data_IF_085371274877
#
_entry.id   IF_085371274877
#
_cell.length_a   1.000
_cell.length_b   1.000
_cell.length_c   1.000
_cell.angle_alpha   90.00
_cell.angle_beta   90.00
_cell.angle_gamma   90.00
#
_symmetry.space_group_name_H-M   'P 1'
#
loop_
_entity.id
_entity.type
_entity.pdbx_description
1 polymer ?
#
# COMPACT_ATOMS: atom_id res chain seq x y z
N UNK A 1 29.71 -7.22 7.52
CA UNK A 1 29.07 -7.34 8.63
C UNK A 1 28.93 -9.14 9.18
N UNK A 2 29.51 -9.62 10.06
CA UNK A 2 28.54 -10.81 10.30
C UNK A 2 27.58 -10.64 10.31
N UNK A 3 26.11 -11.27 9.88
CA UNK A 3 24.57 -11.49 10.65
C UNK A 3 24.90 -11.31 12.02
N UNK A 4 25.51 -12.11 13.07
CA UNK A 4 25.81 -11.89 13.99
C UNK A 4 25.45 -10.22 14.85
N UNK A 5 26.28 -9.20 13.78
CA UNK A 5 26.60 -7.75 14.73
C UNK A 5 25.41 -7.39 13.97
N UNK A 6 23.99 -7.98 13.18
CA UNK A 6 22.87 -7.07 12.21
C UNK A 6 22.18 -6.23 13.39
N UNK A 7 22.09 -5.16 13.91
CA UNK A 7 20.81 -4.61 14.83
C UNK A 7 19.50 -5.03 13.69
N UNK A 8 18.72 -5.47 14.83
CA UNK A 8 17.39 -6.48 14.68
C UNK A 8 16.52 -4.70 14.23
N UNK A 9 15.25 -5.47 13.57
CA UNK A 9 14.43 -3.82 13.10
C UNK A 9 14.04 -3.63 14.46
N UNK A 10 13.48 -1.87 14.77
CA UNK A 10 13.28 -1.73 15.69
C UNK A 10 11.22 -2.08 15.47
N UNK A 11 10.87 -2.56 14.44
CA UNK A 11 9.45 -2.52 14.40
C UNK A 11 9.10 -3.74 12.92
N UNK A 12 8.41 -4.57 12.94
CA UNK A 12 7.80 -4.78 11.47
C UNK A 12 6.36 -4.88 11.23
N UNK A 13 6.36 -4.53 9.92
CA UNK A 13 4.79 -4.03 9.78
C UNK A 13 5.13 -4.95 8.22
N UNK A 14 3.81 -5.57 8.13
CA UNK A 14 3.39 -6.28 7.01
C UNK A 14 1.77 -5.70 6.47
N UNK A 15 2.26 -4.88 4.54
CA UNK A 15 0.95 -5.40 4.03
C UNK A 15 0.49 -5.92 3.19
N UNK A 16 -0.46 -6.43 2.87
CA UNK A 16 -1.07 -7.22 1.59
C UNK A 16 -1.80 -6.71 1.28
N UNK A 17 -2.01 -6.58 -0.28
CA UNK A 17 -3.15 -6.43 -0.68
C UNK A 17 -4.22 -7.87 -0.93
N UNK A 18 -3.15 -8.69 -1.05
CA UNK A 18 -4.09 -10.15 -1.13
C UNK A 18 -5.14 -10.77 -0.55
N UNK A 19 -5.87 -11.53 -0.51
CA UNK A 19 -6.88 -12.05 0.81
C UNK A 19 -6.10 -13.50 0.77
N UNK A 20 -5.00 -14.23 0.44
CA UNK A 20 -4.24 -15.50 0.35
C UNK A 20 -3.06 -14.85 0.96
N UNK A 21 -2.62 -14.12 1.31
CA UNK A 21 -0.88 -13.89 1.97
C UNK A 21 -0.79 -14.68 3.00
N UNK A 22 0.50 -14.44 3.54
CA UNK A 22 0.85 -16.04 4.56
C UNK A 22 1.69 -14.79 5.47
N UNK A 23 1.18 -13.42 5.69
CA UNK A 23 1.28 -12.80 6.84
C UNK A 23 0.39 -12.97 8.25
N UNK A 24 1.06 -13.33 9.60
CA UNK A 24 0.66 -14.09 11.00
C UNK A 24 -0.58 -12.90 10.67
N UNK A 25 -1.68 -12.90 11.08
CA UNK A 25 -3.07 -12.28 11.62
C UNK A 25 -2.88 -12.37 13.33
N UNK A 26 -2.08 -12.01 13.92
CA UNK A 26 -2.25 -12.26 15.57
C UNK A 26 -3.39 -11.26 16.08
N UNK A 27 -3.53 -10.19 15.54
CA UNK A 27 -4.63 -9.11 16.65
C UNK A 27 -5.69 -8.66 15.59
N UNK A 28 -7.15 -8.56 16.04
CA UNK A 28 -7.64 -7.63 15.52
C UNK A 28 -7.47 -5.72 15.46
N UNK A 29 -6.71 -5.40 16.38
CA UNK A 29 -6.40 -4.29 16.63
C UNK A 29 -5.16 -4.39 17.29
N UNK A 30 -3.99 -3.60 16.85
CA UNK A 30 -2.60 -3.56 17.39
C UNK A 30 -2.99 -2.54 18.10
N UNK A 31 -1.44 -3.06 19.01
CA UNK A 31 -1.22 -1.97 19.84
C UNK A 31 -0.29 -0.92 19.75
N UNK A 32 0.18 0.02 20.49
CA UNK A 32 1.05 0.83 19.92
C UNK A 32 2.10 1.01 19.82
N UNK A 33 2.27 -0.24 21.02
CA UNK A 33 3.62 -0.76 21.42
C UNK A 33 3.96 -2.48 21.06
N UNK A 34 3.01 -2.85 19.95
CA UNK A 34 3.35 -4.19 19.44
C UNK A 34 4.71 -3.99 18.32
N UNK A 35 5.28 -5.11 18.18
CA UNK A 35 6.84 -5.16 17.70
C UNK A 35 6.30 -5.41 15.99
N UNK A 36 4.62 -6.37 15.95
CA UNK A 36 4.40 -6.71 14.64
C UNK A 36 3.11 -6.03 14.25
N UNK A 37 2.92 -5.05 13.29
CA UNK A 37 1.79 -4.92 12.82
C UNK A 37 1.09 -5.59 11.30
N UNK A 38 -0.13 -6.25 10.67
CA UNK A 38 -0.49 -6.52 10.18
C UNK A 38 -1.74 -5.53 9.12
N UNK A 39 -1.46 -4.92 7.69
CA UNK A 39 -2.16 -4.30 7.41
C UNK A 39 -2.86 -5.08 5.57
N UNK A 40 -3.60 -6.12 6.22
CA UNK A 40 -3.93 -6.87 4.80
C UNK A 40 -5.11 -7.16 5.19
N UNK A 41 -5.84 -7.81 3.46
CA UNK A 41 -7.44 -7.65 3.71
C UNK A 41 -8.00 -8.66 4.95
N UNK A 42 -7.37 -9.59 5.76
CA UNK A 42 -7.65 -10.86 6.39
C UNK A 42 -8.05 -9.44 7.89
N UNK A 43 -9.48 -10.05 8.42
CA UNK A 43 -9.50 -9.65 9.51
C UNK A 43 -9.13 -10.64 10.52
N UNK A 44 -9.53 -10.34 11.91
CA UNK A 44 -8.88 -11.26 12.77
C UNK A 44 -9.79 -12.77 13.25
N UNK A 45 -10.97 -12.64 11.97
CA UNK A 45 -11.30 -13.95 12.23
C UNK A 45 -10.96 -14.56 10.58
N UNK A 46 -10.05 -14.16 9.69
CA UNK A 46 -9.18 -14.96 8.67
C UNK A 46 -10.47 -14.08 7.18
N UNK A 47 -11.28 -13.42 7.75
CA UNK A 47 -12.19 -13.31 6.27
C UNK A 47 -11.67 -11.89 6.04
N UNK A 48 -12.08 -11.89 4.41
CA UNK A 48 -11.52 -10.70 3.70
C UNK A 48 -13.03 -9.39 3.66
N UNK A 49 -11.86 -8.41 4.16
CA UNK A 49 -12.64 -7.20 4.51
C UNK A 49 -11.79 -6.06 3.76
N UNK A 50 -11.99 -5.67 3.16
CA UNK A 50 -11.75 -4.37 2.36
C UNK A 50 -11.13 -3.12 3.21
N UNK A 51 -11.98 -2.98 4.35
CA UNK A 51 -12.20 -1.39 4.82
C UNK A 51 -12.15 -1.62 6.46
N UNK A 52 -12.23 -2.67 7.10
CA UNK A 52 -11.36 -3.15 8.23
C UNK A 52 -9.92 -2.65 8.19
N UNK A 53 -9.00 -3.23 7.50
CA UNK A 53 -7.74 -2.66 8.08
C UNK A 53 -7.53 -1.14 8.04
N UNK A 54 -8.26 -0.22 6.38
CA UNK A 54 -8.12 1.23 6.66
C UNK A 54 -8.92 1.67 7.55
N UNK A 55 -9.67 1.17 8.65
CA UNK A 55 -10.50 1.26 9.74
C UNK A 55 -8.99 1.66 10.55
N UNK A 56 -8.79 0.56 10.53
CA UNK A 56 -7.70 0.39 12.01
C UNK A 56 -6.08 1.33 11.90
N UNK A 57 -6.40 1.34 10.33
CA UNK A 57 -5.29 2.27 9.97
C UNK A 57 -5.35 3.63 10.63
N UNK A 58 -6.68 4.23 9.86
CA UNK A 58 -7.22 5.82 10.45
C UNK A 58 -7.46 6.15 12.11
N UNK A 59 -7.48 4.86 12.64
CA UNK A 59 -7.73 4.90 14.28
C UNK A 59 -6.31 4.98 14.83
N UNK A 60 -5.68 4.02 14.04
CA UNK A 60 -4.12 3.95 14.67
C UNK A 60 -3.58 5.36 14.66
N UNK A 61 -4.05 6.24 13.34
CA UNK A 61 -3.38 7.37 13.29
C UNK A 61 -3.79 8.64 14.17
N UNK A 62 -5.38 8.38 14.46
CA UNK A 62 -5.80 9.17 15.92
C UNK A 62 -5.49 9.08 17.20
N UNK A 63 -4.86 7.80 17.16
CA UNK A 63 -4.63 7.62 18.39
C UNK A 63 -2.70 7.69 18.35
N UNK A 64 -2.31 8.14 17.61
CA UNK A 64 -0.73 8.18 17.73
C UNK A 64 -1.12 9.59 17.89
N UNK A 65 -0.42 9.94 19.09
CA UNK A 65 -0.65 11.40 19.89
C UNK A 65 -0.44 12.45 18.88
N UNK A 66 -1.03 13.65 19.03
CA UNK A 66 -0.91 15.03 17.97
C UNK A 66 0.67 15.43 18.48
N UNK A 67 1.50 14.92 17.94
CA UNK A 67 2.72 15.16 18.48
C UNK A 67 3.95 15.05 17.42
N UNK A 68 3.90 13.51 16.99
CA UNK A 68 4.62 13.32 15.52
C UNK A 68 4.28 14.15 14.28
N UNK A 69 4.82 15.03 14.23
CA UNK A 69 4.62 15.41 12.95
C UNK A 69 4.73 14.70 11.64
N UNK A 70 5.64 13.97 11.53
CA UNK A 70 6.20 13.08 10.87
C UNK A 70 5.13 12.25 10.08
N UNK A 71 4.79 11.28 11.41
CA UNK A 71 2.89 10.93 11.10
C UNK A 71 1.83 11.59 10.20
N UNK A 72 1.64 12.57 10.95
CA UNK A 72 0.88 13.65 10.14
C UNK A 72 0.90 14.17 8.94
N UNK A 73 2.27 14.41 8.76
CA UNK A 73 2.57 14.70 7.02
C UNK A 73 2.72 13.28 6.45
N UNK A 74 2.41 12.47 6.87
CA UNK A 74 2.56 11.45 5.98
C UNK A 74 1.02 10.76 5.61
N UNK A 75 0.10 10.91 6.59
CA UNK A 75 -1.18 11.18 6.17
C UNK A 75 -1.92 11.94 5.53
N UNK A 76 -1.49 13.48 5.89
CA UNK A 76 -2.05 14.60 4.49
C UNK A 76 -1.36 13.97 3.57
N UNK A 77 -0.11 14.06 3.14
CA UNK A 77 0.32 13.19 1.74
C UNK A 77 -0.33 12.72 0.99
N UNK A 78 -0.62 11.48 2.33
CA UNK A 78 -1.76 10.22 1.28
C UNK A 78 -3.09 10.51 0.92
N UNK A 79 -3.27 11.75 1.54
CA UNK A 79 -4.99 12.00 1.28
C UNK A 79 -5.16 13.14 0.05
N UNK A 80 -3.99 13.45 0.35
CA UNK A 80 -3.48 14.32 -1.26
C UNK A 80 -3.40 13.85 -2.35
N UNK A 81 -2.35 13.12 -2.20
CA UNK A 81 -2.52 12.02 -3.29
C UNK A 81 -3.68 11.44 -3.65
N UNK A 82 -4.80 10.87 -2.86
CA UNK A 82 -6.16 10.12 -3.34
C UNK A 82 -6.99 11.11 -3.75
N UNK A 83 -6.72 12.50 -3.85
CA UNK A 83 -7.71 13.49 -4.28
C UNK A 83 -8.24 14.05 -3.47
N UNK A 84 -8.15 14.13 -2.00
CA UNK A 84 -8.89 14.36 -0.90
C UNK A 84 -8.11 15.54 0.03
N UNK A 85 -9.27 16.23 0.47
CA UNK A 85 -8.24 17.08 1.92
C UNK A 85 -8.11 15.96 2.79
N UNK A 86 -7.65 16.99 3.32
CA UNK A 86 -6.65 16.38 4.75
C UNK A 86 -7.11 16.18 5.88
N UNK A 87 -8.61 16.22 6.00
CA UNK A 87 -9.97 15.89 6.71
C UNK A 87 -10.80 15.02 6.63
N UNK A 88 -10.98 13.96 7.76
CA UNK A 88 -12.24 13.05 7.88
C UNK A 88 -13.30 13.29 8.58
N UNK A 89 -14.29 12.76 8.96
CA UNK A 89 -15.49 12.54 9.72
C UNK A 89 -15.52 11.41 9.76
N UNK A 90 -15.52 10.99 11.10
CA UNK A 90 -16.41 9.23 11.62
C UNK A 90 -17.63 9.67 12.28
N UNK A 91 -18.23 8.78 11.66
CA UNK A 91 -19.71 9.05 11.96
C UNK A 91 -19.39 7.62 12.80
N UNK A 92 -20.37 7.44 13.99
CA UNK A 92 -20.51 6.78 14.41
C UNK A 92 -21.78 6.57 15.04
N UNK A 93 -22.46 4.88 15.15
CA UNK A 93 -23.97 4.68 15.68
C UNK A 93 -24.13 4.15 17.01
N UNK A 94 -24.51 5.00 17.71
CA UNK A 94 -25.58 4.55 19.08
C UNK A 94 -25.81 3.28 18.96
N UNK A 95 -25.50 2.46 20.01
CA UNK A 95 -26.55 0.49 19.88
C UNK A 95 -27.35 0.90 21.11
N UNK A 96 -27.17 1.41 22.23
CA UNK A 96 -27.96 1.92 23.67
C UNK A 96 -28.57 3.80 23.66
N UNK A 97 -28.90 4.14 22.36
CA UNK A 97 -29.24 5.48 22.07
C UNK A 97 -30.58 5.64 23.15
N UNK A 98 -31.15 4.84 23.07
CA UNK A 98 -32.46 5.32 23.49
C UNK A 98 -32.21 4.99 25.54
N UNK A 99 -31.77 4.60 25.79
CA UNK A 99 -31.12 4.60 27.39
C UNK A 99 -29.88 5.66 27.68
N UNK A 100 -29.10 5.83 26.84
CA UNK A 100 -28.62 6.74 27.29
C UNK A 100 -28.71 8.11 27.05
N UNK A 101 -29.60 8.55 25.91
CA UNK A 101 -30.69 10.03 26.29
C UNK A 101 -31.49 10.01 27.31
N UNK A 102 -32.20 9.03 28.51
CA UNK A 102 -32.73 8.88 29.23
C UNK A 102 -31.32 8.82 30.43
N UNK A 103 -30.59 9.30 30.48
CA UNK A 103 -29.53 10.12 31.53
C UNK A 103 -29.18 8.58 31.90
N UNK A 104 -29.13 7.26 31.35
CA UNK A 104 -28.68 5.97 31.76
C UNK A 104 -27.00 5.85 31.71
N UNK A 105 -26.16 5.37 32.53
CA UNK A 105 -24.95 5.46 31.80
C UNK A 105 -24.16 4.06 32.04
N UNK A 106 -23.06 4.23 31.25
CA UNK A 106 -22.98 2.99 30.52
C UNK A 106 -22.76 1.91 31.42
N UNK A 107 -21.91 2.67 32.86
CA UNK A 107 -22.05 1.72 34.37
C UNK A 107 -23.24 1.36 34.99
N UNK A 108 -24.32 1.88 34.46
CA UNK A 108 -25.55 1.46 35.52
C UNK A 108 -26.46 0.41 34.05
N UNK A 109 -26.33 0.85 33.33
CA UNK A 109 -26.82 -0.39 32.16
C UNK A 109 -25.84 -1.65 32.17
N UNK A 110 -24.33 -1.64 32.44
CA UNK A 110 -23.56 -2.63 32.90
C UNK A 110 -23.94 -3.64 33.86
N UNK A 111 -24.48 -2.64 35.16
CA UNK A 111 -24.72 -3.60 36.11
C UNK A 111 -26.15 -4.08 36.71
N UNK A 112 -27.20 -3.38 35.90
CA UNK A 112 -28.79 -3.53 35.68
C UNK A 112 -29.19 -5.03 34.75
N UNK A 113 -27.56 -5.30 34.12
CA UNK A 113 -27.59 -6.24 32.80
C UNK A 113 -28.87 -6.22 31.45
N UNK A 114 -28.57 -4.40 31.08
CA UNK A 114 -29.24 -3.95 30.12
C UNK A 114 -28.65 -4.03 28.70
N UNK A 115 -27.08 -4.07 29.33
CA UNK A 115 -26.35 -4.40 27.77
C UNK A 115 -26.52 -5.76 26.96
N UNK A 116 -26.30 -6.22 26.24
CA UNK A 116 -26.24 -7.53 25.52
C UNK A 116 -25.00 -7.94 25.69
N UNK A 117 -25.09 -9.07 25.29
CA UNK A 117 -23.94 -10.34 25.22
C UNK A 117 -22.79 -9.58 25.06
N UNK A 118 -22.64 -9.68 23.90
CA UNK A 118 -21.46 -9.32 22.94
C UNK A 118 -20.87 -7.67 24.12
N UNK A 119 -21.89 -6.74 24.19
CA UNK A 119 -21.55 -5.64 24.94
C UNK A 119 -20.52 -5.82 26.33
N UNK A 120 -21.51 -6.52 27.16
CA UNK A 120 -21.28 -7.04 28.51
C UNK A 120 -19.75 -7.97 28.61
N UNK A 121 -19.24 -8.94 27.20
CA UNK A 121 -18.17 -9.77 27.64
C UNK A 121 -17.33 -8.85 26.85
N UNK A 122 -17.34 -8.15 26.38
CA UNK A 122 -16.24 -6.88 25.78
C UNK A 122 -15.60 -5.90 27.14
N UNK A 123 -17.01 -5.54 28.03
CA UNK A 123 -16.29 -4.59 29.23
C UNK A 123 -15.69 -5.69 30.10
N UNK A 124 -16.40 -6.73 30.77
CA UNK A 124 -15.88 -7.60 31.28
C UNK A 124 -14.39 -8.06 30.83
N UNK A 125 -14.19 -8.65 29.81
CA UNK A 125 -12.57 -8.53 29.09
C UNK A 125 -11.58 -6.82 29.48
N UNK A 126 -12.19 -5.92 29.34
CA UNK A 126 -11.50 -4.53 29.82
C UNK A 126 -11.39 -4.62 31.33
N UNK A 127 -12.11 -4.71 31.93
CA UNK A 127 -12.58 -4.87 33.30
C UNK A 127 -11.23 -5.29 34.32
N UNK A 128 -10.93 -6.50 33.05
CA UNK A 128 -9.52 -7.64 33.50
C UNK A 128 -8.45 -6.86 33.81
N UNK A 129 -7.95 -5.47 32.92
CA UNK A 129 -6.80 -4.84 32.85
C UNK A 129 -7.14 -3.58 33.93
N UNK A 130 -8.05 -2.92 33.25
CA UNK A 130 -8.16 -1.81 33.84
C UNK A 130 -9.63 -1.59 34.90
N UNK A 131 -9.84 -1.75 36.14
CA UNK A 131 -10.96 -1.35 37.09
C UNK A 131 -11.75 -0.30 36.81
N UNK A 132 -11.27 0.83 36.54
CA UNK A 132 -11.84 2.40 36.39
C UNK A 132 -12.50 1.95 34.82
N UNK A 133 -12.82 1.06 34.13
CA UNK A 133 -13.31 1.45 32.90
C UNK A 133 -14.76 1.82 32.94
N UNK A 134 -15.16 1.39 33.78
CA UNK A 134 -16.87 1.83 33.66
C UNK A 134 -17.16 3.64 34.37
N UNK A 135 -16.06 4.17 34.83
CA UNK A 135 -15.82 5.73 34.77
C UNK A 135 -15.72 6.44 33.77
N UNK A 136 -14.68 5.65 33.41
CA UNK A 136 -13.79 6.29 32.11
C UNK A 136 -14.96 5.81 30.93
N UNK A 137 -15.64 4.89 31.08
CA UNK A 137 -16.99 4.89 29.84
C UNK A 137 -18.14 5.33 29.90
N UNK A 138 -18.00 6.34 31.36
CA UNK A 138 -19.43 7.19 31.66
C UNK A 138 -18.62 8.51 31.50
N UNK A 139 -17.61 8.86 31.63
CA UNK A 139 -17.07 10.42 31.28
C UNK A 139 -17.14 10.21 29.81
N UNK A 140 -16.53 9.64 29.07
CA UNK A 140 -16.53 8.88 27.16
C UNK A 140 -18.40 9.50 26.93
N UNK A 141 -19.29 8.54 27.74
CA UNK A 141 -20.45 9.29 27.22
C UNK A 141 -20.94 10.59 27.79
N UNK A 142 -20.68 11.21 28.25
CA UNK A 142 -20.66 12.85 28.95
C UNK A 142 -20.01 13.63 28.16
N UNK A 143 -18.33 13.65 27.73
CA UNK A 143 -18.04 14.33 26.38
C UNK A 143 -18.42 14.30 25.27
N UNK A 144 -19.03 12.98 24.91
CA UNK A 144 -19.74 13.24 23.64
C UNK A 144 -21.27 14.04 23.25
N UNK A 145 -21.98 14.49 24.72
CA UNK A 145 -22.39 15.20 24.49
C UNK A 145 -24.15 14.81 23.90
N UNK A 146 -24.73 13.54 24.18
CA UNK A 146 -25.63 13.08 23.53
C UNK A 146 -26.79 13.10 23.85
N UNK A 147 -26.51 13.77 25.41
CA UNK A 147 -28.13 14.83 25.15
C UNK A 147 -28.70 15.65 24.86
N UNK A 148 -27.79 16.68 24.28
CA UNK A 148 -28.20 17.75 23.66
C UNK A 148 -27.99 17.45 22.01
N UNK A 149 -27.89 16.46 21.72
CA UNK A 149 -27.84 16.00 20.28
C UNK A 149 -29.10 15.66 19.75
N UNK A 150 -29.42 16.09 18.55
CA UNK A 150 -30.40 15.68 17.89
C UNK A 150 -30.34 14.51 17.04
N UNK A 151 -28.95 14.49 16.34
CA UNK A 151 -28.31 13.68 16.02
C UNK A 151 -28.02 12.22 16.43
N UNK A 152 -28.62 11.18 15.29
CA UNK A 152 -28.61 9.99 15.41
C UNK A 152 -27.34 9.39 15.44
N UNK A 153 -26.03 10.00 15.07
CA UNK A 153 -24.92 9.62 15.05
C UNK A 153 -24.20 10.56 15.73
N UNK A 154 -23.03 9.96 16.14
CA UNK A 154 -21.84 11.05 16.66
C UNK A 154 -20.86 11.29 16.02
N UNK A 155 -20.23 12.29 15.04
CA UNK A 155 -19.06 12.54 14.35
C UNK A 155 -18.09 13.45 14.76
N UNK A 156 -17.07 12.78 14.74
CA UNK A 156 -15.72 13.10 15.32
C UNK A 156 -15.06 13.70 13.94
N UNK A 157 -14.32 14.78 13.79
CA UNK A 157 -13.91 15.20 12.88
C UNK A 157 -12.24 14.95 13.07
N UNK A 158 -11.49 14.66 12.20
CA UNK A 158 -9.82 14.00 12.93
C UNK A 158 -9.55 15.54 10.86
N UNK A 159 -8.68 16.46 11.59
CA UNK A 159 -7.87 17.46 10.61
C UNK A 159 -6.43 17.02 10.99
N UNK A 160 -5.29 16.67 9.32
CA UNK A 160 -4.22 16.49 9.37
C UNK A 160 -3.46 17.22 8.64
N UNK A 161 -4.33 19.19 8.40
CA UNK A 161 -3.41 19.61 8.28
C UNK A 161 -2.43 20.78 8.89
N UNK A 162 -1.32 20.50 8.27
CA UNK A 162 -0.49 21.54 9.20
C UNK A 162 -0.69 22.47 9.50
N UNK A 163 -1.81 23.03 9.88
CA UNK A 163 -2.30 23.69 10.77
C UNK A 163 -2.60 23.60 12.16
N UNK A 164 -3.15 22.21 12.25
CA UNK A 164 -3.39 21.75 13.48
C UNK A 164 -2.61 20.85 14.20
N UNK A 165 -0.70 20.50 13.84
CA UNK A 165 0.15 20.02 14.43
C UNK A 165 0.28 20.93 15.90
N UNK A 166 0.43 20.33 16.56
CA UNK A 166 0.33 20.89 17.78
C UNK A 166 -0.47 21.36 18.93
N UNK A 167 -1.46 21.69 18.11
CA UNK A 167 -2.89 22.17 18.93
C UNK A 167 -3.41 20.88 19.78
N UNK A 168 -3.23 20.76 21.04
CA UNK A 168 -4.27 19.76 21.96
C UNK A 168 -5.36 20.40 21.80
N UNK A 169 -5.93 19.63 20.81
CA UNK A 169 -7.69 19.75 20.14
C UNK A 169 -8.19 18.90 21.01
N UNK A 170 -9.48 18.81 21.48
CA UNK A 170 -10.40 18.51 21.40
C UNK A 170 -10.84 17.14 21.45
N UNK A 171 -10.64 17.09 19.48
CA UNK A 171 -10.25 15.84 18.90
C UNK A 171 -9.32 14.60 19.76
N UNK A 172 -8.42 15.16 20.21
CA UNK A 172 -7.22 13.63 20.86
C UNK A 172 -8.26 12.97 21.52
N UNK A 173 -8.94 14.11 22.86
CA UNK A 173 -10.03 13.28 23.30
C UNK A 173 -11.53 12.41 23.51
N UNK A 174 -11.72 12.92 22.24
CA UNK A 174 -12.90 12.44 21.52
C UNK A 174 -12.11 11.28 20.79
N UNK A 175 -11.15 11.04 20.11
CA UNK A 175 -11.22 10.01 19.59
C UNK A 175 -10.56 8.95 20.66
N UNK A 176 -10.17 9.14 21.65
CA UNK A 176 -9.92 8.56 22.73
C UNK A 176 -10.86 7.71 23.36
N UNK A 177 -11.55 8.86 23.05
CA UNK A 177 -13.55 8.44 24.17
C UNK A 177 -14.45 7.51 22.99
N UNK A 178 -14.18 7.77 21.78
CA UNK A 178 -14.54 6.66 20.84
C UNK A 178 -14.06 5.61 20.64
N UNK A 179 -12.61 5.22 21.01
CA UNK A 179 -12.18 4.08 20.58
C UNK A 179 -12.31 3.49 22.21
N UNK A 180 -12.43 3.82 23.22
CA UNK A 180 -12.86 3.36 24.48
C UNK A 180 -14.38 2.86 24.38
N UNK A 181 -15.47 3.75 24.27
CA UNK A 181 -16.63 3.03 23.57
C UNK A 181 -17.13 2.17 22.75
N UNK A 182 -15.83 2.07 21.51
CA UNK A 182 -16.36 1.16 20.74
C UNK A 182 -16.05 -0.51 20.96
N UNK A 183 -14.19 -0.20 21.84
CA UNK A 183 -13.83 -1.56 22.14
C UNK A 183 -15.45 -2.30 23.67
N UNK A 184 -15.70 -1.29 24.30
CA UNK A 184 -16.76 -1.94 24.92
C UNK A 184 -18.23 -1.86 24.30
N UNK A 185 -18.47 -1.99 23.16
CA UNK A 185 -19.19 -1.84 21.90
C UNK A 185 -20.33 -1.49 22.11
N UNK A 186 -20.26 -0.08 22.76
CA UNK A 186 -21.48 0.46 22.58
C UNK A 186 -21.62 1.54 21.37
N UNK A 187 -20.82 1.81 21.13
CA UNK A 187 -20.92 2.30 19.42
C UNK A 187 -20.21 1.43 18.37
N UNK A 188 -20.72 1.60 17.02
CA UNK A 188 -20.10 1.32 15.91
C UNK A 188 -19.73 2.32 15.00
N UNK A 189 -18.81 2.16 14.37
CA UNK A 189 -18.14 3.12 13.37
C UNK A 189 -19.43 2.14 12.14
N UNK A 190 -20.39 3.63 11.51
CA UNK A 190 -21.09 3.42 10.48
C UNK A 190 -20.61 3.91 9.00
N UNK A 191 -19.71 4.73 9.03
CA UNK A 191 -19.26 5.53 7.98
C UNK A 191 -17.67 6.19 8.42
N UNK A 192 -16.69 6.01 7.50
CA UNK A 192 -15.67 7.57 7.29
C UNK A 192 -16.13 8.51 6.45
N UNK A 193 -16.43 9.50 6.16
CA UNK A 193 -16.65 10.80 5.19
C UNK A 193 -15.16 11.16 5.34
N UNK A 194 -14.85 11.77 3.36
CA UNK A 194 -14.08 12.33 3.21
C UNK A 194 -14.58 13.07 2.27
N UNK A 195 -14.01 14.43 2.46
CA UNK A 195 -14.03 15.33 1.73
C UNK A 195 -13.25 15.94 0.27
N UNK A 196 -13.65 15.02 -1.10
CA UNK A 196 -12.99 15.55 -1.96
C UNK A 196 -12.39 17.13 -2.80
N UNK A 197 -11.02 17.19 -2.98
CA UNK A 197 -10.21 18.42 -3.36
C UNK A 197 -10.74 19.44 -4.13
N UNK A 198 -11.01 18.82 -5.20
CA UNK A 198 -11.67 19.80 -6.70
C UNK A 198 -13.27 20.41 -6.37
N UNK A 199 -14.44 19.62 -5.96
CA UNK A 199 -15.72 20.00 -5.79
C UNK A 199 -15.93 20.11 -4.50
N UNK A 200 -15.24 19.41 -3.25
CA UNK A 200 -15.74 19.43 -2.27
C UNK A 200 -16.89 18.65 -1.59
N UNK A 201 -16.93 17.93 -2.66
CA UNK A 201 -18.32 16.53 -2.30
C UNK A 201 -17.54 15.79 -0.62
N UNK A 202 -18.58 15.70 -0.35
CA UNK A 202 -18.61 14.85 1.06
C UNK A 202 -19.19 12.95 -0.05
N UNK A 203 -17.66 12.42 0.62
CA UNK A 203 -18.25 10.67 -0.03
C UNK A 203 -17.56 10.26 1.07
N UNK A 204 -18.49 8.82 1.32
CA UNK A 204 -18.31 8.04 1.88
C UNK A 204 -17.08 7.02 1.44
N UNK A 205 -16.01 6.96 2.86
CA UNK A 205 -15.27 5.62 2.50
C UNK A 205 -15.33 4.46 2.00
N UNK A 206 -16.56 4.07 1.53
CA UNK A 206 -17.18 2.48 1.21
C UNK A 206 -17.30 3.16 -0.55
N UNK A 207 -17.68 4.15 -0.89
CA UNK A 207 -17.50 4.78 -2.10
C UNK A 207 -16.31 4.98 -2.98
N UNK A 208 -15.12 5.11 -2.35
CA UNK A 208 -14.09 4.78 -3.01
C UNK A 208 -13.72 3.67 -4.30
N UNK A 209 -12.70 3.95 -4.93
CA UNK A 209 -12.47 2.44 -6.01
C UNK A 209 -11.73 1.71 -4.95
N UNK A 210 -11.79 0.36 -5.35
CA UNK A 210 -10.84 -0.70 -4.18
C UNK A 210 -9.28 -0.04 -4.82
N UNK A 211 -9.05 0.13 -5.68
CA UNK A 211 -7.66 0.39 -6.20
C UNK A 211 -7.18 1.93 -4.75
N UNK A 212 -7.81 2.47 -4.73
CA UNK A 212 -8.09 3.74 -3.81
C UNK A 212 -8.12 3.47 -2.50
N UNK A 213 -8.76 2.43 -1.92
CA UNK A 213 -8.96 1.96 -0.76
C UNK A 213 -7.69 1.38 -0.31
N UNK A 214 -7.27 0.13 -1.22
CA UNK A 214 -5.95 -0.28 -0.85
C UNK A 214 -4.78 0.32 -0.94
N UNK A 215 -4.74 1.30 -1.85
CA UNK A 215 -3.56 2.28 -1.71
C UNK A 215 -3.36 2.66 0.08
N UNK A 216 -4.67 3.43 0.54
CA UNK A 216 -4.78 4.29 1.17
C UNK A 216 -4.48 3.57 2.09
N UNK A 217 -4.88 2.27 2.44
CA UNK A 217 -4.62 0.92 3.53
C UNK A 217 -3.20 0.63 3.77
N UNK A 218 -2.87 0.68 3.13
CA UNK A 218 -1.41 0.15 3.00
C UNK A 218 -0.43 1.68 3.46
N UNK A 219 0.10 2.54 3.42
CA UNK A 219 0.34 4.03 3.52
C UNK A 219 -0.17 4.33 4.75
N UNK A 220 -1.47 4.80 4.91
CA UNK A 220 -2.04 4.64 6.10
C UNK A 220 -1.49 3.84 7.36
N UNK A 221 -1.98 2.57 7.10
CA UNK A 221 -1.15 1.61 8.06
C UNK A 221 0.03 1.52 8.77
N UNK A 222 0.73 1.85 7.30
CA UNK A 222 2.58 2.15 7.59
C UNK A 222 2.78 3.35 7.94
N UNK A 223 2.22 4.37 7.71
CA UNK A 223 2.29 5.75 8.31
C UNK A 223 2.03 5.64 10.29
N UNK A 224 0.90 4.81 9.91
CA UNK A 224 0.15 4.51 11.84
C UNK A 224 1.55 3.65 12.75
N UNK A 225 2.47 3.31 12.30
CA UNK A 225 2.79 2.12 12.59
C UNK A 225 4.46 2.54 12.46
N UNK A 226 4.95 3.11 11.63
CA UNK A 226 6.34 3.36 11.41
C UNK A 226 6.91 3.73 12.40
N UNK A 227 8.51 3.87 12.82
CA UNK A 227 9.54 4.46 13.75
C UNK A 227 10.69 4.27 12.63
N UNK A 228 11.74 4.47 13.28
CA UNK A 228 12.97 4.96 12.95
C UNK A 228 13.54 3.02 12.94
N UNK A 229 14.27 2.52 11.74
CA UNK A 229 14.57 1.24 12.61
C UNK A 229 13.55 0.48 12.09
N UNK A 230 12.55 0.70 11.18
CA UNK A 230 11.13 -0.34 10.63
C UNK A 230 11.81 -1.03 9.58
N UNK A 231 11.36 -2.48 9.60
CA UNK A 231 11.28 -2.88 8.54
C UNK A 231 10.01 -3.16 8.21
N UNK A 232 9.53 -2.48 6.90
CA UNK A 232 8.41 -2.97 6.01
C UNK A 232 8.15 -3.56 4.73
N UNK A 233 7.35 -5.12 5.20
CA UNK A 233 7.25 -5.90 4.55
C UNK A 233 5.71 -5.18 3.41
N UNK A 234 5.54 -5.57 1.99
CA UNK A 234 4.80 -5.29 1.33
C UNK A 234 4.58 -6.13 0.36
N UNK A 235 3.42 -7.06 0.11
CA UNK A 235 3.23 -8.31 -0.96
C UNK A 235 2.38 -8.16 -1.66
N UNK A 236 2.19 -8.00 -3.14
CA UNK A 236 1.45 -8.01 -4.18
C UNK A 236 0.89 -6.55 -4.18
N UNK A 237 1.45 -5.26 -3.61
CA UNK A 237 1.37 -3.92 -3.65
C UNK A 237 0.43 -3.64 -5.51
N UNK A 238 0.38 -4.34 -6.42
CA UNK A 238 -0.26 -4.26 -7.84
C UNK A 238 -1.90 -4.69 -8.27
N UNK A 239 -2.23 -5.60 -6.71
CA UNK A 239 -3.38 -6.37 -6.53
C UNK A 239 -4.73 -4.61 -6.34
N UNK A 240 -5.66 -4.78 -7.77
CA UNK A 240 -6.22 -3.41 -7.75
C UNK A 240 -5.56 -2.12 -7.78
N UNK A 241 -4.40 -1.82 -8.32
CA UNK A 241 -3.77 -1.17 -9.45
C UNK A 241 -4.00 -0.61 -10.30
N UNK A 242 -3.96 1.03 -10.40
CA UNK A 242 -4.47 0.86 -12.33
C UNK A 242 -2.56 0.92 -12.37
N UNK A 243 -2.08 0.41 -13.59
CA UNK A 243 -0.39 0.55 -14.15
C UNK A 243 0.21 1.92 -13.65
N UNK A 244 -0.47 3.06 -14.17
CA UNK A 244 0.37 3.82 -13.63
C UNK A 244 0.30 4.47 -11.92
N UNK A 245 -0.44 3.79 -11.48
CA UNK A 245 -0.19 3.50 -10.02
C UNK A 245 1.05 2.55 -8.96
N UNK A 246 1.03 1.84 -9.85
CA UNK A 246 1.82 0.96 -9.79
C UNK A 246 3.39 1.41 -9.84
N UNK A 247 3.56 1.94 -11.32
CA UNK A 247 4.97 2.60 -11.68
C UNK A 247 5.37 3.61 -10.77
N UNK A 248 3.96 4.64 -10.13
CA UNK A 248 4.40 5.39 -9.18
C UNK A 248 4.53 4.54 -7.33
N UNK A 249 4.20 3.54 -7.37
CA UNK A 249 4.42 3.07 -6.10
C UNK A 249 5.73 3.19 -5.18
N UNK A 250 6.66 2.55 -6.00
CA UNK A 250 7.80 2.83 -4.94
C UNK A 250 8.22 3.98 -4.63
N UNK A 251 8.49 5.00 -5.39
CA UNK A 251 8.66 6.87 -5.23
C UNK A 251 7.68 7.09 -4.64
N UNK A 252 6.08 7.16 -4.55
CA UNK A 252 5.27 7.28 -3.14
C UNK A 252 5.57 6.63 -1.82
N UNK A 253 6.26 5.31 -1.50
CA UNK A 253 6.49 4.97 -0.64
C UNK A 253 8.05 5.75 -0.24
N UNK A 254 8.97 6.35 -0.82
CA UNK A 254 9.86 6.72 -0.51
C UNK A 254 9.79 8.22 0.01
N UNK A 255 8.85 8.79 -0.82
CA UNK A 255 9.00 10.05 -0.45
C UNK A 255 7.91 10.27 0.71
N UNK A 256 6.85 9.29 1.28
CA UNK A 256 6.08 9.90 2.30
C UNK A 256 6.91 9.28 3.59
N UNK A 257 8.17 8.30 3.12
CA UNK A 257 8.65 7.72 4.37
C UNK A 257 9.90 8.29 4.91
N UNK A 258 10.37 9.32 4.02
CA UNK A 258 11.67 9.72 3.96
C UNK A 258 12.43 10.54 5.11
N UNK A 259 11.45 10.62 5.99
CA UNK A 259 11.74 11.48 7.18
C UNK A 259 11.93 10.26 8.39
N UNK A 260 11.97 9.04 8.18
CA UNK A 260 11.84 8.29 9.22
C UNK A 260 13.59 7.67 8.37
N UNK A 261 14.29 7.38 9.57
CA UNK A 261 15.63 6.94 9.04
C UNK A 261 16.17 5.70 9.39
N UNK A 262 16.99 4.55 8.81
CA UNK A 262 17.41 2.98 8.98
C UNK A 262 16.37 1.94 8.64
N UNK A 263 14.85 2.76 8.02
CA UNK A 263 13.80 1.79 7.50
C UNK A 263 14.13 0.97 6.42
N UNK A 264 13.48 -0.54 6.10
CA UNK A 264 14.13 -0.78 5.29
C UNK A 264 12.70 -1.18 4.91
N UNK A 265 12.50 -1.52 3.26
CA UNK A 265 11.55 -2.17 2.50
C UNK A 265 11.81 -3.08 1.47
N UNK A 266 11.00 -4.28 1.80
CA UNK A 266 10.78 -5.21 1.01
C UNK A 266 9.75 -5.31 0.11
N UNK A 267 9.59 -5.48 -0.78
CA UNK A 267 8.49 -5.87 -1.67
C UNK A 267 8.45 -6.59 -2.41
N UNK A 268 7.65 -7.24 -2.12
CA UNK A 268 7.30 -8.75 -3.29
C UNK A 268 6.10 -8.39 -4.48
N UNK A 269 6.45 -8.94 -5.74
CA UNK A 269 5.70 -8.19 -6.71
C UNK A 269 5.64 -9.16 -8.00
N UNK A 270 4.74 -9.27 -8.94
CA UNK A 270 4.86 -9.76 -9.89
C UNK A 270 5.00 -8.61 -11.50
N UNK A 271 4.15 -7.45 -11.08
CA UNK A 271 4.19 -6.64 -11.97
C UNK A 271 5.18 -6.08 -12.08
N UNK A 272 5.75 -5.98 -13.86
CA UNK A 272 7.08 -5.16 -14.06
C UNK A 272 6.31 -3.41 -14.01
N UNK A 273 5.15 -2.95 -14.08
CA UNK A 273 4.99 -1.43 -13.66
C UNK A 273 5.58 -1.17 -12.43
N UNK A 274 5.54 -1.93 -11.12
CA UNK A 274 6.32 -1.84 -10.18
C UNK A 274 7.64 -1.47 -9.88
N UNK A 275 8.44 -2.75 -11.05
CA UNK A 275 9.53 -2.51 -11.30
C UNK A 275 10.17 -1.54 -12.03
N UNK A 276 9.62 -0.90 -12.75
CA UNK A 276 9.87 0.12 -14.01
C UNK A 276 9.34 1.24 -12.82
N UNK A 277 8.99 1.79 -11.35
CA UNK A 277 8.79 2.45 -10.88
C UNK A 277 10.04 2.69 -9.76
N UNK A 278 10.74 1.68 -9.81
CA UNK A 278 12.56 1.77 -9.58
C UNK A 278 13.32 3.12 -9.69
N UNK A 279 13.38 3.33 -11.04
CA UNK A 279 14.01 4.27 -11.81
C UNK A 279 13.94 5.75 -11.28
N UNK A 280 13.06 5.81 -10.44
CA UNK A 280 13.41 7.03 -9.53
C UNK A 280 13.58 6.89 -7.85
N UNK A 281 14.06 5.65 -7.51
CA UNK A 281 14.79 5.45 -6.58
C UNK A 281 15.54 4.77 -5.76
N UNK A 282 15.96 4.66 -4.75
CA UNK A 282 17.58 4.07 -4.25
C UNK A 282 16.63 2.29 -4.32
N UNK A 283 15.73 1.96 -4.79
CA UNK A 283 15.46 0.44 -4.96
C UNK A 283 16.83 -0.62 -5.52
N UNK A 284 16.55 -1.74 -5.41
CA UNK A 284 17.12 -3.18 -6.01
C UNK A 284 16.09 -4.07 -5.69
N UNK A 285 16.61 -4.96 -7.15
CA UNK A 285 15.75 -5.87 -7.39
C UNK A 285 16.53 -6.95 -7.49
N UNK A 286 15.57 -8.33 -6.98
CA UNK A 286 16.41 -9.20 -6.71
C UNK A 286 15.27 -10.26 -7.66
N UNK A 287 15.76 -11.29 -8.07
CA UNK A 287 14.87 -11.98 -9.25
C UNK A 287 15.04 -13.42 -8.53
N UNK A 288 13.81 -14.22 -7.88
CA UNK A 288 13.80 -15.31 -7.49
C UNK A 288 13.57 -16.41 -8.27
N UNK A 289 14.22 -16.50 -9.20
CA UNK A 289 13.82 -17.46 -10.53
C UNK A 289 14.87 -18.37 -9.87
N UNK A 290 15.43 -19.42 -9.65
CA UNK A 290 15.90 -20.73 -8.88
C UNK A 290 16.72 -21.19 -10.24
N UNK A 291 16.54 -21.32 -11.34
CA UNK A 291 17.47 -21.33 -12.46
C UNK A 291 18.70 -20.70 -12.60
N UNK A 292 18.71 -19.35 -12.38
CA UNK A 292 19.99 -18.27 -12.23
C UNK A 292 20.94 -18.74 -11.02
N UNK A 293 22.02 -19.36 -10.93
CA UNK A 293 22.99 -19.80 -9.74
C UNK A 293 23.39 -18.70 -9.87
N UNK A 294 23.26 -17.52 -8.66
CA UNK A 294 24.04 -16.98 -7.92
C UNK A 294 23.02 -15.45 -7.50
N UNK A 295 23.72 -14.72 -6.59
CA UNK A 295 22.76 -13.92 -6.25
C UNK A 295 23.70 -12.35 -7.11
N UNK A 296 24.14 -12.37 -8.19
CA UNK A 296 23.85 -11.43 -9.14
C UNK A 296 23.26 -10.32 -8.69
N UNK A 297 23.20 -9.75 -8.22
CA UNK A 297 22.20 -7.95 -7.91
C UNK A 297 22.27 -7.63 -9.60
N UNK A 298 21.89 -8.20 -10.66
CA UNK A 298 21.18 -7.21 -11.53
C UNK A 298 21.19 -5.96 -11.04
N UNK A 299 22.18 -5.03 -10.39
CA UNK A 299 21.79 -3.57 -9.63
C UNK A 299 21.35 -2.16 -10.04
N UNK A 300 20.87 -2.64 -11.65
CA UNK A 300 20.38 -1.51 -12.86
C UNK A 300 19.47 -1.30 -13.74
N UNK A 301 18.17 -2.09 -12.71
CA UNK A 301 16.96 -1.86 -13.27
C UNK A 301 16.49 -0.23 -13.69
N UNK A 302 17.42 0.46 -12.93
CA UNK A 302 16.84 1.84 -13.06
C UNK A 302 16.99 2.62 -14.53
N UNK A 303 15.66 3.31 -14.87
CA UNK A 303 15.40 3.19 -16.31
C UNK A 303 14.87 2.91 -17.28
N UNK A 304 14.71 1.86 -17.13
CA UNK A 304 14.43 0.69 -17.87
C UNK A 304 12.77 1.11 -17.99
N UNK A 305 12.21 1.07 -19.24
CA UNK A 305 10.75 1.16 -19.53
C UNK A 305 9.97 -0.15 -19.45
N UNK A 306 8.47 0.30 -19.23
CA UNK A 306 8.17 -0.93 -18.77
C UNK A 306 8.05 -2.42 -19.70
N UNK A 307 7.97 -1.75 -20.76
CA UNK A 307 7.87 -1.82 -22.64
C UNK A 307 9.12 -3.21 -22.47
N UNK A 308 10.51 -2.47 -21.54
CA UNK A 308 12.02 -3.13 -21.98
C UNK A 308 12.28 -4.17 -20.46
N UNK A 309 11.63 -3.89 -19.49
CA UNK A 309 11.49 -5.05 -18.38
C UNK A 309 10.71 -5.95 -18.56
N UNK A 310 9.74 -5.44 -19.34
CA UNK A 310 8.74 -7.08 -20.16
C UNK A 310 9.05 -7.98 -20.61
N UNK A 311 10.10 -7.57 -21.73
CA UNK A 311 11.09 -8.15 -21.80
C UNK A 311 12.49 -8.96 -21.63
N UNK A 312 12.71 -8.12 -20.97
CA UNK A 312 14.53 -8.29 -20.55
C UNK A 312 13.98 -9.69 -19.28
N UNK A 313 13.54 -8.72 -18.54
CA UNK A 313 13.22 -10.03 -17.34
C UNK A 313 12.45 -10.69 -16.99
N UNK A 314 10.79 -10.35 -17.71
CA UNK A 314 9.94 -11.34 -17.66
C UNK A 314 9.66 -12.03 -18.64
N UNK A 315 10.63 -11.54 -19.85
CA UNK A 315 10.63 -13.47 -20.86
C UNK A 315 9.06 -12.62 -21.99
N UNK A 316 8.54 -11.46 -22.07
CA UNK A 316 7.00 -11.37 -22.57
C UNK A 316 7.19 -10.31 -23.33
N UNK A 317 7.09 -11.34 -24.64
CA UNK A 317 7.46 -10.73 -26.28
C UNK A 317 5.36 -10.18 -26.64
N UNK A 318 5.14 -9.05 -27.19
CA UNK A 318 4.31 -8.79 -28.00
C UNK A 318 4.41 -7.71 -28.77
N UNK A 319 3.67 -7.91 -29.73
CA UNK A 319 3.90 -7.25 -31.15
C UNK A 319 3.51 -5.29 -31.08
N UNK A 320 2.98 -5.34 -29.94
CA UNK A 320 2.85 -3.92 -29.34
C UNK A 320 4.03 -3.34 -28.48
N UNK A 321 4.72 -4.22 -28.50
CA UNK A 321 5.32 -3.77 -27.25
C UNK A 321 6.90 -2.51 -27.73
N UNK A 322 7.04 -1.31 -27.31
CA UNK A 322 7.32 0.19 -27.68
C UNK A 322 8.80 -0.43 -28.09
N UNK A 323 9.14 -1.20 -27.54
CA UNK A 323 10.69 -1.46 -26.98
C UNK A 323 11.53 -2.61 -27.69
N UNK A 324 10.50 -3.50 -28.56
CA UNK A 324 10.61 -4.40 -29.55
C UNK A 324 10.57 -3.48 -31.00
N UNK A 325 9.64 -3.03 -30.91
CA UNK A 325 9.89 -2.26 -32.26
C UNK A 325 10.48 -1.23 -32.75
N UNK A 326 11.35 -0.55 -31.30
CA UNK A 326 12.39 0.63 -31.18
C UNK A 326 13.73 -0.76 -32.06
N UNK A 327 13.75 -1.57 -31.37
CA UNK A 327 14.91 -2.45 -31.41
C UNK A 327 14.97 -2.33 -32.85
N UNK A 328 14.03 -3.08 -33.57
CA UNK A 328 13.65 -3.99 -34.37
C UNK A 328 13.57 -2.66 -35.92
N UNK A 329 13.57 -1.45 -35.85
CA UNK A 329 13.92 -0.46 -36.31
C UNK A 329 15.42 0.03 -36.18
N UNK A 330 15.52 -0.32 -35.28
CA UNK A 330 16.90 0.35 -35.23
C UNK A 330 17.76 -0.90 -35.85
N UNK A 331 17.47 -2.28 -35.95
CA UNK A 331 18.11 -3.19 -36.49
C UNK A 331 18.36 -3.23 -37.98
N UNK A 332 16.63 -2.64 -38.94
CA UNK A 332 16.83 -2.63 -39.95
C UNK A 332 17.62 -1.26 -40.47
N UNK A 333 17.16 -0.37 -39.62
CA UNK A 333 18.17 1.17 -39.91
C UNK A 333 19.56 1.01 -40.55
N UNK A 334 20.14 -0.15 -39.41
CA UNK A 334 21.72 -0.41 -39.22
C UNK A 334 21.66 -1.26 -40.41
N UNK A 335 20.66 -2.14 -40.77
CA UNK A 335 21.51 -3.10 -42.01
C UNK A 335 20.86 -2.48 -43.00
N UNK A 336 19.82 -1.14 -43.24
CA UNK A 336 19.96 -0.26 -44.78
C UNK A 336 21.21 0.08 -44.95
N UNK A 337 22.09 0.80 -44.06
CA UNK A 337 23.41 1.28 -44.07
C UNK A 337 24.41 0.27 -44.02
N UNK A 338 24.53 -0.92 -44.18
CA UNK A 338 25.48 -2.12 -44.24
C UNK A 338 26.24 -2.18 -42.71
N UNK A 339 25.55 -1.22 -42.06
CA UNK A 339 26.68 -1.71 -40.98
C UNK A 339 26.08 -2.87 -39.71
N UNK A 340 25.64 -4.32 -40.75
CA UNK A 340 25.23 -5.29 -39.98
C UNK A 340 26.56 -5.86 -39.16
N UNK A 341 28.12 -5.64 -39.23
CA UNK A 341 28.61 -6.12 -37.79
C UNK A 341 29.06 -5.32 -36.70
N UNK A 342 28.44 -4.56 -36.75
CA UNK A 342 28.13 -3.38 -35.56
C UNK A 342 27.85 -4.17 -34.17
N UNK A 343 28.67 -3.75 -33.15
CA UNK A 343 28.03 -4.22 -31.94
C UNK A 343 26.57 -4.01 -31.37
N UNK A 344 26.06 -2.02 -31.87
CA UNK A 344 25.05 -2.09 -31.77
C UNK A 344 23.74 -2.92 -32.66
N UNK A 345 23.76 -3.62 -33.92
CA UNK A 345 23.28 -4.45 -34.36
C UNK A 345 23.01 -5.83 -34.00
N UNK A 346 24.48 -6.36 -33.90
CA UNK A 346 24.43 -7.96 -32.40
C UNK A 346 23.60 -7.83 -31.58
N UNK A 347 23.24 -6.53 -30.45
CA UNK A 347 23.04 -6.28 -29.27
C UNK A 347 20.81 -6.37 -29.66
N UNK A 348 21.00 -5.31 -31.24
CA UNK A 348 19.33 -5.60 -31.27
C UNK A 348 18.70 -6.20 -31.87
N UNK A 349 19.52 -7.20 -32.66
CA UNK A 349 19.21 -8.91 -33.21
C UNK A 349 19.04 -9.74 -31.58
N UNK A 350 20.21 -9.57 -31.05
CA UNK A 350 19.44 -10.53 -29.53
C UNK A 350 19.03 -10.52 -29.09
N UNK A 351 18.28 -9.42 -28.79
CA UNK A 351 17.16 -8.77 -28.08
C UNK A 351 15.65 -9.03 -28.59
N UNK A 352 15.44 -8.86 -30.29
CA UNK A 352 14.13 -9.19 -30.71
C UNK A 352 14.59 -10.75 -31.51
N UNK A 353 15.36 -11.28 -31.02
CA UNK A 353 15.44 -12.69 -31.75
C UNK A 353 14.60 -13.60 -31.37
N UNK A 354 14.27 -13.81 -29.88
CA UNK A 354 12.84 -14.72 -29.33
C UNK A 354 11.88 -14.17 -29.72
N UNK A 355 11.37 -12.93 -30.29
CA UNK A 355 10.45 -12.69 -30.67
C UNK A 355 9.86 -13.63 -32.12
N UNK A 356 10.66 -13.46 -32.31
CA UNK A 356 10.97 -14.90 -34.04
C UNK A 356 10.16 -16.07 -33.61
N UNK A 357 10.20 -16.50 -32.64
CA UNK A 357 9.66 -17.66 -32.27
C UNK A 357 8.31 -17.59 -31.64
N UNK A 358 8.82 -16.47 -30.44
CA UNK A 358 7.15 -16.14 -29.62
C UNK A 358 5.95 -15.95 -30.60
N UNK A 359 6.35 -14.98 -31.41
CA UNK A 359 5.33 -14.34 -32.22
C UNK A 359 5.43 -14.65 -33.65
N UNK A 360 5.83 -16.09 -33.93
CA UNK A 360 6.01 -16.35 -35.02
C UNK A 360 4.80 -16.10 -36.64
N UNK A 361 3.11 -16.37 -35.71
CA UNK A 361 2.35 -15.94 -36.55
C UNK A 361 1.99 -14.65 -36.91
N UNK A 362 2.62 -13.64 -36.22
CA UNK A 362 2.20 -12.56 -36.10
C UNK A 362 3.18 -11.93 -37.12
N UNK A 363 2.42 -10.52 -37.83
CA UNK A 363 3.53 -10.04 -38.57
C UNK A 363 4.57 -9.14 -37.86
N UNK A 364 5.12 -8.81 -36.68
CA UNK A 364 5.97 -8.77 -36.38
C UNK A 364 7.31 -9.49 -36.42
N UNK A 365 6.86 -10.67 -35.55
CA UNK A 365 7.56 -12.13 -35.51
C UNK A 365 8.23 -12.61 -36.77
N UNK A 366 7.35 -12.33 -37.97
CA UNK A 366 8.17 -13.04 -39.67
C UNK A 366 8.56 -11.87 -39.97
N UNK A 367 8.34 -10.36 -39.84
CA UNK A 367 9.59 -9.59 -40.18
C UNK A 367 10.89 -9.90 -39.67
N UNK A 368 11.14 -9.91 -38.03
CA UNK A 368 11.82 -10.05 -37.74
C UNK A 368 12.69 -11.55 -37.85
N UNK A 369 12.18 -12.88 -38.52
CA UNK A 369 12.29 -14.14 -38.61
C UNK A 369 13.18 -13.55 -40.41
N UNK A 370 12.65 -12.68 -40.93
CA UNK A 370 13.24 -12.41 -42.43
C UNK A 370 14.64 -11.68 -42.35
N UNK A 371 14.49 -10.37 -41.38
CA UNK A 371 15.82 -9.94 -40.59
C UNK A 371 17.17 -10.93 -40.47
N UNK A 372 16.90 -11.76 -39.45
CA UNK A 372 17.42 -12.68 -38.69
C UNK A 372 18.21 -13.68 -40.31
N UNK A 373 17.68 -13.88 -41.40
CA UNK A 373 17.66 -14.59 -42.30
C UNK A 373 18.26 -13.82 -43.18
N UNK A 374 18.47 -12.17 -43.74
CA UNK A 374 18.96 -11.54 -44.56
C UNK A 374 20.44 -11.61 -43.62
N UNK A 375 20.23 -11.69 -42.74
CA UNK A 375 21.31 -11.24 -42.00
C UNK A 375 22.77 -12.45 -41.42
N UNK A 376 22.31 -13.32 -41.82
CA UNK A 376 22.83 -14.26 -41.97
C UNK A 376 23.25 -14.65 -43.50
N UNK A 377 22.27 -14.35 -44.41
CA UNK A 377 23.26 -14.55 -45.63
C UNK A 377 24.25 -13.20 -46.11
N UNK A 378 24.51 -11.97 -45.51
CA UNK A 378 25.27 -11.13 -45.47
C UNK A 378 26.57 -11.88 -45.12
N UNK A 379 26.45 -11.89 -43.51
CA UNK A 379 27.46 -12.79 -42.67
C UNK A 379 28.49 -14.04 -43.77
N UNK A 380 27.59 -14.54 -44.05
CA UNK A 380 28.31 -15.57 -45.08
C UNK A 380 29.02 -15.08 -46.56
N UNK A 381 28.33 -14.41 -47.00
CA UNK A 381 28.74 -13.57 -47.98
C UNK A 381 30.22 -12.54 -47.99
N UNK A 382 30.43 -12.31 -46.99
CA UNK A 382 31.52 -11.46 -46.22
C UNK A 382 32.87 -12.22 -46.24
N UNK A 383 32.59 -13.46 -45.60
CA UNK A 383 33.56 -14.48 -45.26
C UNK A 383 34.32 -15.18 -46.50
N UNK A 384 33.04 -15.27 -47.69
CA UNK A 384 33.15 -15.84 -49.06
C UNK A 384 34.02 -14.91 -49.64
N UNK A 385 34.34 -13.40 -49.66
CA UNK A 385 34.89 -11.98 -50.26
C UNK A 385 36.67 -12.17 -49.68
N UNK A 386 36.72 -12.47 -48.56
CA UNK A 386 38.42 -13.00 -48.17
C UNK A 386 38.97 -13.81 -48.35
N UNK A 387 38.14 -14.70 -49.15
CA UNK A 387 39.00 -16.14 -49.83
C UNK A 387 39.51 -16.34 -51.19
N UNK A 388 39.78 -15.24 -52.03
CA UNK A 388 40.24 -15.29 -53.10
C UNK A 388 41.52 -14.66 -53.73
#
# INVERSE_FOLDING_TARGET
>A
MAIEQAEFPSRIIAASAAANDKFPNARRYPLPDDYYYYFGLRDATGRASGIAPLLSALQALSAAEAGDARRINAVATVFRLLGYREVLTHRYGWRYLRHLRQGESPSSLYVQGSLGPDARHRIEGLLRHDPDVLEKLDAAVASAKITSSKSLFWEIEADFSKENIGAKSNASREFSDSNLLRRAGLIRLESVILKRLGDGALLDLREASSGQISLATTFLGIAASITDGALVLIDEPEISLHPEWQAAYLGLAQRLFSSYTGCHFLVATHSPSVVAGMSETNANAVSLDLASVGPEVSSNYGGDSVDELLVREFGVYESGNLFLQKELARALDLASVGEISSDAFRHAVEVISPAAIELKDEPFGRLVASLLRAAKHADDSEVGSVSR
#
